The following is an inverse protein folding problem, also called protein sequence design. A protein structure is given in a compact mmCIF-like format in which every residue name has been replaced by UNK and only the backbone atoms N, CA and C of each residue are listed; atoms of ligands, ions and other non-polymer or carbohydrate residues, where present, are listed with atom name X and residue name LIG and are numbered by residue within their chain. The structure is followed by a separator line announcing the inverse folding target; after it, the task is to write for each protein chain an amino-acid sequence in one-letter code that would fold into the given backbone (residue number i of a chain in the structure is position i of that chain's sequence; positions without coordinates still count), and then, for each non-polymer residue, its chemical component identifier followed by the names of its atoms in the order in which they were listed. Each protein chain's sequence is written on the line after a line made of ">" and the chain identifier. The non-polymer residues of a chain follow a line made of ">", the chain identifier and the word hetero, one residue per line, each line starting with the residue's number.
data_IF_855373398004
#
_entry.id   IF_855373398004
#
_cell.length_a   1.000
_cell.length_b   1.000
_cell.length_c   1.000
_cell.angle_alpha   90.00
_cell.angle_beta   90.00
_cell.angle_gamma   90.00
#
_symmetry.space_group_name_H-M   'P 1'
#
loop_
_entity.id
_entity.type
_entity.pdbx_description
1 polymer ?
#
# COMPACT_ATOMS: atom_id res chain seq x y z
N UNK A 1 28.78 69.82 14.34
CA UNK A 1 28.34 70.96 13.27
C UNK A 1 27.35 70.74 12.30
N UNK A 2 26.49 71.13 11.82
CA UNK A 2 25.67 72.18 12.64
C UNK A 2 24.25 71.41 13.38
N UNK A 3 23.50 72.30 14.41
CA UNK A 3 23.63 73.61 14.85
C UNK A 3 22.03 74.32 14.41
N UNK A 4 20.88 74.28 14.83
CA UNK A 4 20.27 75.29 15.46
C UNK A 4 19.16 74.56 16.62
N UNK A 5 19.35 75.27 17.90
CA UNK A 5 19.25 76.06 18.39
C UNK A 5 17.19 76.53 19.22
N UNK A 6 17.42 76.30 20.03
CA UNK A 6 16.48 76.68 21.23
C UNK A 6 14.73 77.53 20.99
N UNK A 7 14.38 77.89 21.52
CA UNK A 7 14.61 78.23 23.66
C UNK A 7 12.80 78.56 24.52
N UNK A 8 13.10 78.31 25.47
CA UNK A 8 12.05 78.76 26.55
C UNK A 8 10.75 78.18 26.71
N UNK A 9 9.97 78.26 27.59
CA UNK A 9 10.22 78.55 28.96
C UNK A 9 9.18 77.95 30.32
N UNK A 10 8.51 77.86 31.64
CA UNK A 10 9.11 78.82 32.62
C UNK A 10 9.27 77.85 33.78
N UNK A 11 9.27 79.10 34.72
CA UNK A 11 9.67 79.07 36.19
C UNK A 11 7.70 79.01 36.84
N UNK A 12 7.71 77.83 38.37
CA UNK A 12 7.41 78.67 39.49
C UNK A 12 7.11 77.30 40.33
N UNK A 13 7.61 77.28 41.83
CA UNK A 13 7.48 77.58 43.15
C UNK A 13 5.53 77.35 43.47
N UNK A 14 5.61 77.23 44.27
CA UNK A 14 6.59 76.78 45.70
C UNK A 14 5.38 77.25 46.94
N UNK A 15 4.72 75.82 47.48
CA UNK A 15 4.29 75.94 49.04
C UNK A 15 3.14 75.15 49.04
N UNK A 16 3.38 74.42 50.32
CA UNK A 16 2.76 73.85 51.41
C UNK A 16 1.59 73.35 51.79
N UNK A 17 0.82 72.66 52.49
CA UNK A 17 0.02 72.80 53.61
C UNK A 17 -0.32 71.08 54.08
N UNK A 18 0.59 70.75 54.74
CA UNK A 18 -0.50 70.41 55.81
C UNK A 18 -1.44 69.10 55.72
N UNK A 19 -0.87 68.22 57.40
CA UNK A 19 -1.77 66.99 58.02
C UNK A 19 -1.54 65.40 57.35
N UNK A 20 -0.94 64.79 58.12
CA UNK A 20 -1.05 63.40 58.17
C UNK A 20 -2.35 63.09 59.10
N UNK A 21 -3.05 61.75 59.52
CA UNK A 21 -2.32 60.63 58.96
C UNK A 21 -3.01 59.55 58.70
N UNK A 22 -3.02 58.54 58.10
CA UNK A 22 -3.93 57.17 57.59
C UNK A 22 -3.02 56.32 57.07
N UNK A 23 -3.43 55.23 58.06
CA UNK A 23 -2.61 53.92 58.20
C UNK A 23 -3.41 53.08 56.70
N UNK A 24 -2.59 52.54 55.72
CA UNK A 24 -1.93 50.86 55.85
C UNK A 24 -0.90 50.99 55.11
N UNK A 25 0.09 50.11 55.46
CA UNK A 25 1.36 49.38 54.56
C UNK A 25 0.49 47.88 53.75
N UNK A 26 0.50 47.99 52.34
CA UNK A 26 0.31 47.02 51.20
C UNK A 26 1.65 46.50 50.56
N UNK A 27 2.13 45.30 51.15
CA UNK A 27 3.11 45.22 50.39
C UNK A 27 2.96 44.20 49.43
N UNK A 28 3.08 44.75 48.05
CA UNK A 28 2.70 43.49 46.47
C UNK A 28 3.86 43.47 46.61
N UNK A 29 3.37 41.67 46.74
CA UNK A 29 4.44 40.49 46.16
C UNK A 29 4.06 40.03 45.18
N UNK A 30 5.06 40.23 44.37
CA UNK A 30 5.20 39.97 42.81
C UNK A 30 5.36 38.49 42.95
N UNK A 31 4.54 37.73 42.75
CA UNK A 31 4.05 36.40 42.32
C UNK A 31 4.89 36.28 41.30
N UNK A 32 5.96 35.42 40.74
CA UNK A 32 6.00 35.20 39.00
C UNK A 32 5.04 34.15 38.47
N UNK A 33 4.48 34.89 37.12
CA UNK A 33 3.59 34.16 36.27
C UNK A 33 3.44 32.93 35.89
N UNK A 34 4.28 31.84 36.45
CA UNK A 34 4.33 30.47 35.68
C UNK A 34 3.01 30.83 35.00
N UNK A 35 3.40 30.47 33.57
CA UNK A 35 3.04 30.78 32.36
C UNK A 35 3.04 29.39 31.96
N UNK A 36 2.40 28.20 32.63
CA UNK A 36 2.08 27.24 31.86
C UNK A 36 2.08 27.09 30.25
N UNK A 37 2.84 27.17 29.36
CA UNK A 37 2.96 26.76 28.06
C UNK A 37 2.47 25.92 27.69
N UNK A 38 0.72 25.35 27.65
CA UNK A 38 0.21 23.92 26.91
C UNK A 38 0.69 23.99 26.06
N UNK A 39 1.83 22.55 25.83
CA UNK A 39 2.09 22.36 24.18
C UNK A 39 0.53 21.88 24.30
N UNK A 40 -0.51 22.47 22.72
CA UNK A 40 -1.11 22.36 22.38
C UNK A 40 -0.88 21.60 21.01
N UNK A 41 -0.27 19.93 21.30
CA UNK A 41 0.02 18.95 19.81
C UNK A 41 -1.17 19.57 18.96
N UNK A 42 -0.50 19.75 17.64
CA UNK A 42 -0.37 19.98 16.44
C UNK A 42 -1.40 19.05 16.17
N UNK A 43 -2.58 19.33 16.04
CA UNK A 43 -4.01 18.80 15.53
C UNK A 43 -3.74 18.66 14.10
N UNK A 44 -3.65 17.08 13.86
CA UNK A 44 -3.44 16.82 12.34
C UNK A 44 -4.74 17.35 11.55
N UNK A 45 -4.92 18.12 10.46
CA UNK A 45 -6.00 18.53 9.11
C UNK A 45 -6.23 17.47 8.80
N UNK A 46 -7.57 16.82 8.78
CA UNK A 46 -8.22 16.00 7.71
C UNK A 46 -8.42 16.73 6.39
N UNK A 47 -8.61 16.32 5.33
CA UNK A 47 -8.30 16.97 4.11
C UNK A 47 -8.55 15.94 2.82
N UNK A 48 -9.83 16.43 2.35
CA UNK A 48 -10.07 15.52 1.06
C UNK A 48 -10.22 16.44 0.25
N UNK A 49 -9.20 16.68 -0.94
CA UNK A 49 -9.52 17.82 -1.67
C UNK A 49 -9.39 16.94 -3.21
N UNK A 50 -10.00 17.19 -3.89
CA UNK A 50 -11.31 16.35 -5.36
C UNK A 50 -9.48 17.16 -7.02
N UNK A 51 -8.91 17.03 -7.46
CA UNK A 51 -8.53 17.26 -8.45
C UNK A 51 -9.59 17.74 -9.57
N UNK A 52 -9.04 18.83 -9.46
CA UNK A 52 -9.55 19.99 -10.76
C UNK A 52 -9.59 19.25 -11.79
N UNK A 53 -10.68 18.77 -12.83
CA UNK A 53 -10.75 18.65 -14.10
C UNK A 53 -10.18 16.94 -14.75
N UNK A 54 -9.92 16.15 -14.17
CA UNK A 54 -9.07 14.81 -14.03
C UNK A 54 -10.51 13.84 -14.51
N UNK A 55 -11.51 13.50 -13.33
CA UNK A 55 -11.67 12.50 -13.14
C UNK A 55 -13.76 13.06 -13.27
N UNK A 56 -13.84 13.61 -13.01
CA UNK A 56 -15.32 14.95 -12.60
C UNK A 56 -15.55 14.63 -11.23
N UNK A 57 -14.34 14.14 -10.47
CA UNK A 57 -14.87 13.98 -8.82
C UNK A 57 -14.74 15.42 -7.83
N UNK A 58 -15.95 14.67 -7.16
CA UNK A 58 -16.95 15.94 -6.83
C UNK A 58 -17.08 15.30 -4.99
N UNK A 59 -16.70 16.31 -4.10
CA UNK A 59 -16.60 15.84 -2.46
C UNK A 59 -17.99 16.60 -2.05
N UNK A 60 -18.92 16.55 -1.19
CA UNK A 60 -19.91 16.99 -0.61
C UNK A 60 -19.48 16.35 0.45
N UNK A 61 -19.45 17.74 1.97
CA UNK A 61 -19.33 17.40 3.32
C UNK A 61 -20.33 17.67 3.75
N UNK A 62 -20.95 16.87 4.74
CA UNK A 62 -22.10 16.51 5.80
C UNK A 62 -21.66 16.06 6.76
N UNK A 63 -21.53 17.46 7.94
CA UNK A 63 -20.19 17.01 9.16
C UNK A 63 -18.79 16.30 9.28
N UNK A 64 -19.06 15.27 9.44
CA UNK A 64 -17.84 14.38 9.41
C UNK A 64 -17.93 13.35 8.44
N UNK A 65 -18.91 13.54 7.47
CA UNK A 65 -18.61 12.62 6.49
C UNK A 65 -18.71 13.39 5.20
N UNK A 66 -17.55 12.85 4.19
CA UNK A 66 -17.11 13.45 3.08
C UNK A 66 -18.06 12.56 2.04
N UNK A 67 -18.47 12.54 1.26
CA UNK A 67 -19.71 11.58 0.11
C UNK A 67 -19.18 12.20 -0.89
N UNK A 68 -18.42 11.51 -1.66
CA UNK A 68 -17.46 11.08 -2.85
C UNK A 68 -17.98 10.62 -4.17
N UNK A 69 -18.46 11.57 -5.24
CA UNK A 69 -19.08 11.24 -6.65
C UNK A 69 -18.02 11.31 -7.24
N UNK A 70 -18.26 10.81 -8.71
CA UNK A 70 -17.25 10.98 -9.72
C UNK A 70 -17.95 10.58 -11.55
N UNK A 71 -17.43 10.99 -12.19
CA UNK A 71 -18.39 11.06 -14.00
C UNK A 71 -17.65 10.14 -14.53
N UNK A 72 -16.03 9.83 -14.82
CA UNK A 72 -15.33 9.18 -14.88
C UNK A 72 -15.46 7.80 -15.18
N UNK A 73 -15.66 7.15 -16.25
CA UNK A 73 -16.00 5.46 -16.13
C UNK A 73 -14.89 4.99 -17.15
N UNK A 74 -14.54 3.98 -17.45
CA UNK A 74 -14.24 2.86 -18.44
C UNK A 74 -15.12 2.42 -19.27
N UNK A 75 -14.91 2.06 -20.57
CA UNK A 75 -15.47 2.53 -21.77
C UNK A 75 -16.19 0.92 -22.24
N UNK A 76 -16.36 -0.02 -20.49
CA UNK A 76 -16.63 -1.01 -20.72
C UNK A 76 -17.54 -0.92 -19.38
N UNK A 77 -17.66 0.58 -18.61
CA UNK A 77 -18.54 1.26 -17.42
C UNK A 77 -17.88 0.23 -15.88
N UNK A 78 -17.04 -0.48 -15.91
CA UNK A 78 -16.41 -1.47 -15.25
C UNK A 78 -15.84 -0.84 -14.32
N UNK A 79 -15.55 0.40 -14.21
CA UNK A 79 -14.51 0.82 -13.14
C UNK A 79 -14.73 2.18 -13.36
N UNK A 80 -14.71 2.53 -12.01
CA UNK A 80 -15.01 4.09 -11.40
C UNK A 80 -13.68 4.99 -11.17
N UNK A 81 -13.32 6.28 -11.56
CA UNK A 81 -12.06 6.91 -11.46
C UNK A 81 -12.33 8.05 -10.17
N UNK A 82 -11.60 8.15 -9.41
CA UNK A 82 -11.21 9.63 -8.65
C UNK A 82 -9.99 10.07 -8.28
N UNK A 83 -9.73 11.53 -8.83
CA UNK A 83 -8.35 11.64 -8.82
C UNK A 83 -8.62 12.50 -7.10
N UNK A 84 -7.70 12.90 -6.58
CA UNK A 84 -7.43 13.97 -5.18
C UNK A 84 -6.24 14.26 -5.73
N UNK A 85 -6.05 15.57 -5.28
CA UNK A 85 -4.56 16.57 -4.78
C UNK A 85 -4.51 15.85 -3.11
N UNK A 86 -5.02 15.64 -2.34
CA UNK A 86 -4.98 15.38 -0.86
C UNK A 86 -5.95 14.04 -0.52
N UNK A 87 -6.00 13.05 0.34
CA UNK A 87 -6.78 12.33 0.67
C UNK A 87 -6.35 11.94 2.54
N UNK A 88 -6.83 12.42 3.56
CA UNK A 88 -6.60 12.41 4.93
C UNK A 88 -8.32 12.58 5.80
N UNK A 89 -7.93 11.66 6.41
CA UNK A 89 -8.85 11.18 7.46
C UNK A 89 -8.83 11.33 8.82
N UNK A 90 -9.40 11.85 9.85
CA UNK A 90 -9.18 11.57 11.46
C UNK A 90 -10.70 10.51 11.40
N UNK A 91 -10.48 10.37 12.88
CA UNK A 91 -10.69 8.90 13.66
C UNK A 91 -12.12 9.03 13.33
N UNK A 92 -13.12 10.43 13.70
CA UNK A 92 -14.48 10.07 13.46
C UNK A 92 -15.20 10.23 12.04
N UNK A 93 -14.14 10.40 11.16
CA UNK A 93 -14.73 10.68 9.51
C UNK A 93 -14.85 9.42 8.85
N UNK A 94 -15.57 9.95 8.36
CA UNK A 94 -16.29 8.67 7.11
C UNK A 94 -15.80 9.08 5.26
N UNK A 95 -15.29 8.71 4.58
CA UNK A 95 -15.08 8.79 3.36
C UNK A 95 -16.23 8.07 2.78
N UNK A 96 -16.85 8.43 2.31
CA UNK A 96 -17.95 7.16 1.41
C UNK A 96 -18.07 7.89 -0.05
N UNK A 97 -17.90 6.69 -0.75
CA UNK A 97 -17.85 6.50 -2.38
C UNK A 97 -18.84 6.32 -2.76
N UNK A 98 -19.30 6.88 -3.71
CA UNK A 98 -21.06 6.86 -4.01
C UNK A 98 -20.83 6.29 -5.35
N UNK A 99 -21.78 4.89 -5.42
CA UNK A 99 -21.05 4.53 -7.06
C UNK A 99 -22.87 3.64 -7.41
N UNK A 100 -22.57 3.31 -8.36
CA UNK A 100 -23.94 2.31 -9.11
C UNK A 100 -23.82 0.85 -9.57
N UNK A 101 -24.59 -0.07 -9.82
CA UNK A 101 -24.50 -1.29 -9.34
C UNK A 101 -24.22 -1.81 -11.00
N UNK A 102 -23.63 -1.04 -11.90
CA UNK A 102 -22.73 -1.38 -12.95
C UNK A 102 -21.58 -1.61 -12.57
N UNK A 103 -21.00 -0.58 -11.74
CA UNK A 103 -19.42 -0.40 -11.16
C UNK A 103 -19.49 -1.18 -10.67
N UNK A 104 -17.98 -2.07 -10.35
CA UNK A 104 -16.99 -3.35 -10.27
C UNK A 104 -15.82 -3.07 -9.47
N UNK A 105 -15.37 -1.78 -10.14
CA UNK A 105 -13.88 -1.60 -9.64
C UNK A 105 -14.41 0.53 -8.94
N UNK A 106 -13.42 1.16 -7.91
CA UNK A 106 -13.52 2.27 -7.56
C UNK A 106 -12.14 2.21 -7.39
N UNK A 107 -11.38 3.22 -8.33
CA UNK A 107 -10.40 3.51 -7.43
C UNK A 107 -9.93 5.11 -7.44
N UNK A 108 -9.56 5.38 -6.25
CA UNK A 108 -8.70 6.93 -5.67
C UNK A 108 -7.55 6.50 -6.02
N UNK A 109 -6.95 7.87 -6.83
CA UNK A 109 -5.52 8.14 -7.14
C UNK A 109 -5.26 9.28 -6.19
N UNK A 110 -4.21 9.12 -5.51
CA UNK A 110 -3.96 10.67 -5.12
C UNK A 110 -2.50 11.20 -5.29
N UNK A 111 -2.46 12.27 -6.29
CA UNK A 111 -1.28 13.16 -7.09
C UNK A 111 -0.54 14.21 -6.69
N UNK A 112 -0.92 14.89 -4.80
CA UNK A 112 -0.28 15.81 -4.64
C UNK A 112 1.06 15.98 -4.22
N UNK A 113 1.70 14.74 -4.28
CA UNK A 113 3.09 14.33 -3.89
C UNK A 113 3.39 14.35 -2.47
N UNK A 114 2.06 14.19 -1.62
CA UNK A 114 2.39 14.29 -0.34
C UNK A 114 1.85 12.65 0.59
N UNK A 115 2.05 11.87 1.38
CA UNK A 115 1.08 10.44 1.87
C UNK A 115 0.23 11.13 2.74
N UNK A 116 -0.66 10.00 2.00
CA UNK A 116 -2.61 10.02 2.80
C UNK A 116 -2.61 9.23 4.08
N UNK A 117 -2.70 9.87 5.02
CA UNK A 117 -3.05 9.11 6.28
C UNK A 117 -4.84 9.34 6.56
N UNK A 118 -5.21 7.97 6.66
CA UNK A 118 -6.45 7.42 6.74
C UNK A 118 -6.06 6.89 8.18
N UNK A 119 -6.81 7.60 9.19
CA UNK A 119 -7.26 7.07 10.71
C UNK A 119 -8.30 7.16 10.91
N UNK A 120 -9.60 6.67 9.93
CA UNK A 120 -11.27 6.61 9.92
C UNK A 120 -11.54 5.94 9.07
N UNK A 121 -12.37 6.09 8.80
CA UNK A 121 -13.68 4.94 7.89
C UNK A 121 -13.23 5.31 6.85
N UNK A 122 -13.16 4.44 5.88
CA UNK A 122 -13.54 4.07 4.09
C UNK A 122 -14.51 3.20 3.96
N UNK A 123 -15.53 3.70 2.88
CA UNK A 123 -17.12 2.95 3.23
C UNK A 123 -16.79 3.32 1.55
N UNK A 124 -17.96 2.08 0.92
CA UNK A 124 -18.54 2.35 -0.97
C UNK A 124 -20.29 1.70 -0.51
N UNK A 125 -20.59 2.98 -0.85
CA UNK A 125 -22.51 2.77 -1.35
C UNK A 125 -23.14 2.62 -2.41
N UNK A 126 -23.54 1.77 -2.77
CA UNK A 126 -24.48 1.51 -4.06
C UNK A 126 -24.20 0.41 -4.83
N UNK A 127 -22.69 -0.13 -4.82
CA UNK A 127 -22.90 -1.44 -5.41
C UNK A 127 -21.60 -2.11 -4.65
N UNK A 128 -22.06 -3.15 -5.01
CA UNK A 128 -20.32 -4.54 -4.18
C UNK A 128 -18.99 -4.34 -4.90
N UNK A 129 -18.83 -3.06 -5.50
CA UNK A 129 -17.54 -2.74 -6.25
C UNK A 129 -15.95 -3.01 -4.95
N UNK A 130 -14.89 -3.42 -5.82
CA UNK A 130 -13.92 -2.90 -5.04
C UNK A 130 -13.40 -1.85 -4.84
N UNK A 131 -12.58 -1.18 -3.80
CA UNK A 131 -11.90 -0.13 -3.83
C UNK A 131 -10.64 -0.23 -4.18
N UNK A 132 -9.59 0.53 -4.84
CA UNK A 132 -8.56 0.86 -5.13
C UNK A 132 -7.70 2.02 -4.87
N UNK A 133 -7.01 2.18 -3.36
CA UNK A 133 -6.43 3.39 -3.45
C UNK A 133 -4.74 3.41 -3.29
N UNK A 134 -4.42 4.42 -4.58
CA UNK A 134 -3.01 4.35 -5.07
C UNK A 134 -2.48 6.02 -4.92
N UNK A 135 -1.56 5.91 -3.74
CA UNK A 135 -0.74 7.11 -3.48
C UNK A 135 0.75 7.03 -3.43
N UNK A 136 1.58 7.21 -4.85
CA UNK A 136 2.85 6.80 -5.36
C UNK A 136 3.91 7.15 -3.85
N UNK A 137 3.91 8.17 -3.14
CA UNK A 137 4.40 9.13 -1.97
C UNK A 137 3.43 8.15 -0.50
N UNK A 138 3.13 7.48 -0.50
CA UNK A 138 2.33 6.56 0.62
C UNK A 138 1.27 6.18 1.26
N UNK A 139 0.93 5.36 2.09
CA UNK A 139 -0.26 5.62 2.62
C UNK A 139 -0.27 4.77 4.35
N UNK A 140 -0.66 5.80 4.88
CA UNK A 140 -0.59 5.73 6.68
C UNK A 140 -1.86 5.19 6.97
N UNK A 141 -2.84 3.95 7.73
CA UNK A 141 -3.33 3.42 8.30
C UNK A 141 -3.12 3.70 9.49
N UNK A 142 -3.96 4.75 10.12
CA UNK A 142 -3.70 4.93 11.83
C UNK A 142 -4.76 4.13 12.62
N UNK A 143 -4.73 4.23 14.07
CA UNK A 143 -5.65 3.48 14.95
C UNK A 143 -6.63 3.01 14.82
N UNK A 144 -7.67 4.12 14.20
CA UNK A 144 -8.82 3.92 13.98
C UNK A 144 -9.49 3.85 12.67
N UNK A 145 -8.32 3.36 11.92
CA UNK A 145 -8.79 2.52 10.17
C UNK A 145 -10.12 1.52 9.98
N UNK A 146 -10.91 2.04 9.59
CA UNK A 146 -12.28 1.16 9.30
C UNK A 146 -12.93 0.65 8.02
N UNK A 147 -12.62 -0.60 7.41
CA UNK A 147 -13.02 -0.92 6.24
C UNK A 147 -14.37 -1.43 6.03
N UNK A 148 -15.74 -0.39 5.86
CA UNK A 148 -16.87 -1.10 5.59
C UNK A 148 -17.22 -0.48 3.85
N UNK A 149 -16.27 -2.10 3.31
CA UNK A 149 -16.39 -2.42 1.79
C UNK A 149 -16.85 -3.36 1.67
N UNK A 150 -17.91 -3.26 0.61
CA UNK A 150 -18.75 -4.42 0.26
C UNK A 150 -17.61 -5.05 -0.54
N UNK A 151 -16.48 -5.09 -1.17
CA UNK A 151 -15.91 -5.89 -2.05
C UNK A 151 -14.51 -6.23 -1.52
N UNK A 152 -13.34 -6.16 -2.45
CA UNK A 152 -11.61 -6.42 -1.86
C UNK A 152 -11.40 -4.95 -1.75
N UNK A 153 -10.25 -4.93 -1.30
CA UNK A 153 -9.28 -3.37 -0.82
C UNK A 153 -8.32 -3.91 -1.56
N UNK A 154 -7.61 -2.98 -2.09
CA UNK A 154 -6.38 -2.74 -2.61
C UNK A 154 -5.37 -1.64 -2.28
N UNK A 155 -4.79 -1.52 -1.40
CA UNK A 155 -3.84 -0.33 -1.40
C UNK A 155 -2.36 -0.29 -1.85
N UNK A 156 -1.67 0.78 -2.26
CA UNK A 156 -0.75 0.56 -3.07
C UNK A 156 0.22 1.71 -3.49
N UNK A 157 1.46 1.81 -3.37
CA UNK A 157 2.41 3.03 -3.60
C UNK A 157 2.89 2.67 -5.06
N UNK A 158 2.21 1.63 -5.98
CA UNK A 158 2.90 1.93 -7.33
C UNK A 158 2.47 3.40 -8.03
N UNK A 159 3.69 3.52 -9.00
CA UNK A 159 3.68 4.45 -10.04
C UNK A 159 2.45 4.65 -11.20
N UNK A 160 1.54 3.37 -11.59
CA UNK A 160 0.97 3.06 -12.29
C UNK A 160 -0.05 1.43 -11.77
N UNK A 161 -1.42 1.41 -12.56
CA UNK A 161 -1.99 0.46 -12.69
C UNK A 161 -2.58 0.03 -13.86
N UNK A 162 -2.00 -1.34 -14.39
CA UNK A 162 -2.49 -1.83 -15.68
C UNK A 162 -3.83 -3.19 -15.78
N UNK A 163 -4.47 -2.70 -16.57
CA UNK A 163 -5.59 -2.97 -16.75
C UNK A 163 -5.85 -4.71 -17.34
N UNK A 164 -6.46 -5.79 -17.41
CA UNK A 164 -6.35 -6.81 -18.09
C UNK A 164 -7.21 -6.95 -19.13
N UNK A 165 -8.51 -5.81 -19.88
CA UNK A 165 -8.85 -5.99 -20.90
C UNK A 165 -8.30 -5.38 -22.33
N UNK A 166 -7.55 -4.43 -22.17
CA UNK A 166 -6.89 -3.66 -22.90
C UNK A 166 -5.48 -3.47 -22.83
N UNK A 167 -4.56 -4.14 -21.58
CA UNK A 167 -3.35 -4.13 -21.42
C UNK A 167 -2.98 -2.59 -21.24
N UNK A 168 -3.88 -1.44 -21.26
CA UNK A 168 -3.85 0.05 -21.29
C UNK A 168 -2.94 -0.12 -19.60
N UNK A 169 -2.37 1.32 -19.54
CA UNK A 169 -1.77 1.76 -17.88
C UNK A 169 -2.66 2.88 -17.44
N UNK A 170 -3.17 3.01 -15.87
CA UNK A 170 -3.76 4.48 -15.60
C UNK A 170 -1.97 4.92 -15.04
N UNK A 171 -1.72 6.12 -14.95
CA UNK A 171 -0.45 7.06 -14.39
C UNK A 171 -1.04 7.42 -12.88
N UNK A 172 -0.04 7.05 -11.82
CA UNK A 172 0.04 7.51 -10.85
C UNK A 172 0.65 9.07 -10.31
N UNK A 173 1.18 9.21 -11.26
CA UNK A 173 1.92 10.41 -11.28
C UNK A 173 1.64 11.68 -12.16
N UNK A 174 1.18 12.48 -11.46
CA UNK A 174 1.13 13.76 -12.49
C UNK A 174 2.18 14.56 -13.08
N UNK A 175 1.99 14.61 -14.21
CA UNK A 175 2.80 15.49 -15.15
C UNK A 175 2.96 16.86 -14.55
N UNK A 176 4.14 17.14 -14.07
CA UNK A 176 4.54 18.35 -13.77
C UNK A 176 4.88 19.21 -15.19
N UNK A 177 4.24 19.65 -15.56
CA UNK A 177 4.28 20.68 -16.97
C UNK A 177 2.60 21.40 -17.12
N UNK A 178 2.06 21.69 -16.51
CA UNK A 178 0.35 22.49 -16.34
C UNK A 178 -0.08 22.10 -17.64
N UNK A 179 -0.01 20.20 -17.93
CA UNK A 179 -0.55 19.72 -19.05
C UNK A 179 -0.86 17.99 -17.94
N UNK A 180 -2.09 17.78 -17.94
CA UNK A 180 -1.78 16.45 -17.31
C UNK A 180 -1.69 15.67 -18.48
N UNK A 181 -0.80 14.51 -18.35
CA UNK A 181 -0.82 13.71 -19.49
C UNK A 181 -1.83 12.67 -19.24
N UNK A 182 -2.91 12.74 -20.17
CA UNK A 182 -4.36 12.30 -19.94
C UNK A 182 -4.26 11.06 -19.98
N UNK A 183 -4.96 10.51 -18.98
CA UNK A 183 -5.18 9.01 -18.58
C UNK A 183 -6.57 9.30 -19.81
N UNK A 184 -6.48 8.13 -20.88
CA UNK A 184 -7.40 7.63 -21.14
C UNK A 184 -8.43 6.86 -20.88
N UNK A 185 -8.92 7.38 -19.79
CA UNK A 185 -9.62 6.46 -19.00
C UNK A 185 -10.82 5.95 -19.81
N UNK A 186 -11.41 5.72 -20.68
CA UNK A 186 -11.99 4.74 -21.67
C UNK A 186 -11.42 3.29 -22.25
N UNK A 187 -10.56 3.91 -22.30
CA UNK A 187 -9.47 2.28 -22.29
C UNK A 187 -9.09 1.69 -21.37
N UNK A 188 -9.21 1.85 -19.95
CA UNK A 188 -8.68 1.50 -18.92
C UNK A 188 -10.10 0.11 -18.49
N UNK A 189 -10.07 -0.88 -19.54
CA UNK A 189 -11.34 -1.34 -19.66
C UNK A 189 -10.79 -3.10 -18.66
N UNK A 190 -11.88 -4.36 -18.10
CA UNK A 190 -11.60 -4.75 -17.43
C UNK A 190 -11.09 -4.47 -16.26
N UNK A 191 -10.19 -5.77 -15.43
CA UNK A 191 -10.16 -5.67 -13.53
C UNK A 191 -8.68 -4.84 -13.67
N UNK A 192 -8.23 -4.02 -12.89
CA UNK A 192 -6.93 -3.83 -12.25
C UNK A 192 -6.25 -5.20 -12.18
N UNK A 193 -5.05 -5.30 -12.75
CA UNK A 193 -4.24 -6.66 -12.30
C UNK A 193 -2.68 -6.81 -12.52
N UNK A 194 -1.89 -5.27 -12.78
CA UNK A 194 -0.81 -4.90 -12.48
C UNK A 194 -0.39 -3.91 -12.23
N UNK A 195 0.77 -4.02 -11.30
CA UNK A 195 1.19 -2.83 -10.74
C UNK A 195 2.76 -2.49 -11.07
N UNK A 196 3.16 -0.95 -11.41
CA UNK A 196 4.29 -0.43 -11.90
C UNK A 196 4.55 0.53 -11.32
N UNK A 197 6.11 -0.06 -10.89
CA UNK A 197 6.58 0.69 -9.78
C UNK A 197 8.02 1.66 -10.67
N UNK A 198 8.00 2.83 -10.61
CA UNK A 198 9.21 3.25 -11.24
C UNK A 198 10.36 3.22 -10.14
N UNK A 199 11.60 3.06 -10.27
CA UNK A 199 12.56 3.46 -9.62
C UNK A 199 12.69 5.38 -9.38
N UNK A 200 13.37 5.07 -8.26
CA UNK A 200 13.35 6.71 -7.51
C UNK A 200 14.59 7.16 -8.75
N UNK A 201 14.02 8.68 -9.17
CA UNK A 201 15.44 9.86 -8.99
C UNK A 201 15.82 10.26 -7.37
N UNK A 202 15.14 9.26 -6.82
CA UNK A 202 15.60 9.65 -5.18
C UNK A 202 15.22 8.47 -4.60
N UNK A 203 16.22 7.76 -3.96
CA UNK A 203 16.24 7.35 -2.64
C UNK A 203 14.76 7.19 -1.68
N UNK A 204 13.95 6.20 -1.61
CA UNK A 204 12.72 6.60 -1.09
C UNK A 204 11.56 7.19 -1.83
N UNK A 205 11.79 6.53 -3.37
CA UNK A 205 10.57 7.24 -4.48
C UNK A 205 9.48 6.58 -4.39
N UNK A 206 9.65 5.35 -3.75
CA UNK A 206 8.84 4.13 -3.75
C UNK A 206 7.90 4.59 -2.09
N UNK A 207 6.84 5.41 -2.03
CA UNK A 207 6.18 5.44 -0.88
C UNK A 207 5.72 4.07 0.20
N UNK A 208 5.91 3.82 1.61
CA UNK A 208 5.31 3.07 1.96
C UNK A 208 4.31 3.16 1.94
N UNK A 209 3.26 1.03 2.45
CA UNK A 209 2.18 1.37 3.19
C UNK A 209 2.55 1.09 4.85
N UNK A 210 2.18 1.78 5.88
CA UNK A 210 2.01 1.36 7.10
C UNK A 210 1.29 1.58 7.66
N UNK A 211 0.38 0.33 8.72
CA UNK A 211 -0.47 -0.04 9.28
C UNK A 211 -0.27 -0.12 10.81
N UNK A 212 -1.24 0.94 11.21
CA UNK A 212 -1.27 1.06 12.87
C UNK A 212 -2.06 0.56 13.32
N UNK A 213 -3.29 0.35 12.72
CA UNK A 213 -4.81 0.11 13.17
C UNK A 213 -4.67 -1.28 12.53
N UNK A 214 -6.27 -1.67 13.31
CA UNK A 214 -6.72 -3.25 12.50
C UNK A 214 -7.28 -3.57 10.87
N UNK A 215 -6.50 -3.20 9.86
CA UNK A 215 -7.26 -3.23 8.76
C UNK A 215 -8.08 -4.50 8.60
N UNK A 216 -9.67 -4.63 9.27
CA UNK A 216 -10.74 -5.64 9.42
C UNK A 216 -11.42 -5.23 8.28
N UNK A 217 -11.10 -6.63 7.12
CA UNK A 217 -12.18 -6.45 5.74
C UNK A 217 -13.18 -7.09 5.80
N UNK A 218 -13.46 -7.73 6.92
CA UNK A 218 -15.11 -8.36 7.30
C UNK A 218 -15.98 -7.98 7.85
N UNK A 219 -16.03 -6.87 8.50
CA UNK A 219 -17.24 -6.18 8.32
C UNK A 219 -17.82 -5.47 7.14
N UNK A 220 -17.85 -5.47 6.49
CA UNK A 220 -17.99 -4.49 5.30
C UNK A 220 -19.95 -4.98 4.88
N UNK A 221 -20.18 -3.78 4.88
CA UNK A 221 -21.91 -3.74 4.48
C UNK A 221 -22.30 -3.97 3.73
N UNK A 222 -23.08 -4.82 3.20
CA UNK A 222 -23.67 -5.04 1.84
C UNK A 222 -24.24 -4.00 1.07
N UNK A 223 -23.92 -3.29 -0.35
CA UNK A 223 -24.40 -2.10 -1.28
C UNK A 223 -26.04 -1.71 -0.70
N UNK A 224 -26.83 -3.02 -0.46
CA UNK A 224 -28.24 -2.81 -0.46
C UNK A 224 -28.44 -2.83 1.16
N UNK A 225 -28.84 -1.68 1.68
CA UNK A 225 -28.80 -1.52 3.29
C UNK A 225 -29.96 -2.41 3.90
N UNK A 226 -30.02 -4.23 3.53
CA UNK A 226 -30.90 -5.00 4.33
C UNK A 226 -29.92 -5.29 5.10
N UNK A 227 -30.18 -5.85 6.06
CA UNK A 227 -29.78 -6.29 7.41
C UNK A 227 -28.73 -7.64 7.29
N UNK A 228 -27.77 -7.64 7.14
CA UNK A 228 -26.73 -8.85 7.04
C UNK A 228 -27.35 -9.97 7.28
N UNK A 229 -26.78 -10.49 5.71
CA UNK A 229 -26.72 -11.76 5.91
C UNK A 229 -26.45 -12.38 4.19
N UNK A 230 -26.49 -11.89 3.62
CA UNK A 230 -26.30 -11.62 1.58
C UNK A 230 -24.28 -12.01 2.03
N UNK A 231 -24.56 -13.29 1.24
CA UNK A 231 -22.74 -13.68 1.47
C UNK A 231 -22.02 -13.30 0.35
N UNK A 232 -21.59 -12.10 0.52
CA UNK A 232 -20.70 -11.21 -0.15
C UNK A 232 -19.49 -12.11 -0.21
N UNK A 233 -19.18 -11.80 -1.86
CA UNK A 233 -17.96 -12.60 -2.34
C UNK A 233 -16.83 -12.60 -1.80
N UNK A 234 -15.69 -13.47 -1.15
CA UNK A 234 -14.45 -13.48 -0.26
C UNK A 234 -13.74 -12.62 -0.72
N UNK A 235 -13.70 -11.00 0.30
CA UNK A 235 -12.67 -10.16 0.09
C UNK A 235 -11.68 -10.17 0.50
N UNK A 236 -11.03 -9.99 -0.85
CA UNK A 236 -9.40 -9.78 -0.46
C UNK A 236 -8.58 -8.89 0.04
N UNK A 237 -7.61 -8.76 0.55
CA UNK A 237 -7.08 -7.68 0.99
C UNK A 237 -5.70 -7.46 0.73
N UNK A 238 -4.83 -6.36 0.11
CA UNK A 238 -4.48 -6.23 -0.85
C UNK A 238 -3.41 -5.29 -0.80
N UNK A 239 -1.97 -5.06 -0.41
CA UNK A 239 -0.74 -4.74 0.31
C UNK A 239 0.32 -4.29 -0.84
N UNK A 240 0.70 -3.89 -1.81
CA UNK A 240 1.77 -3.82 -2.56
C UNK A 240 2.91 -2.39 -2.58
N UNK A 241 3.53 -2.42 -2.41
CA UNK A 241 4.20 -1.49 -2.10
C UNK A 241 6.04 -1.41 -2.39
N UNK A 242 6.96 -0.55 -2.04
CA UNK A 242 8.08 -0.60 -1.87
C UNK A 242 8.91 -0.69 -0.42
N UNK A 243 7.97 -0.78 0.59
CA UNK A 243 7.71 -0.97 2.45
C UNK A 243 6.66 -1.36 2.72
N UNK A 244 6.33 -2.32 3.36
CA UNK A 244 5.57 -2.61 3.98
C UNK A 244 5.75 -2.84 5.75
N UNK A 245 4.94 -1.91 6.61
CA UNK A 245 5.10 -2.22 7.83
C UNK A 245 3.83 -1.97 8.47
N UNK A 246 3.00 -3.39 8.86
CA UNK A 246 1.98 -3.42 9.60
C UNK A 246 2.81 -3.92 11.24
N UNK A 247 2.12 -2.92 12.58
CA UNK A 247 2.17 -3.32 13.44
C UNK A 247 0.75 -3.86 14.44
N UNK A 248 -0.39 -3.95 13.34
CA UNK A 248 -1.89 -4.56 13.93
C UNK A 248 -2.31 -5.47 12.55
N UNK A 249 -3.49 -6.62 13.16
CA UNK A 249 -3.93 -7.22 12.29
C UNK A 249 -4.31 -7.30 11.21
N UNK A 250 -3.76 -8.11 10.23
CA UNK A 250 -4.68 -7.86 8.95
C UNK A 250 -6.00 -8.87 8.65
N UNK A 251 -7.03 -8.46 8.70
CA UNK A 251 -8.25 -9.17 8.51
C UNK A 251 -9.12 -9.44 6.75
N UNK A 252 -9.36 -10.76 6.18
CA UNK A 252 -10.42 -10.45 5.02
C UNK A 252 -10.88 -11.70 5.36
N UNK A 253 -12.18 -11.61 4.33
CA UNK A 253 -13.06 -13.07 3.95
C UNK A 253 -12.15 -13.93 2.94
N UNK A 254 -11.74 -13.25 2.09
CA UNK A 254 -11.03 -14.05 1.06
C UNK A 254 -9.39 -14.03 1.52
N UNK A 255 -8.16 -13.80 0.45
CA UNK A 255 -6.87 -13.74 0.76
C UNK A 255 -6.49 -12.28 0.87
N UNK A 256 -4.96 -12.80 2.04
CA UNK A 256 -4.79 -11.53 2.14
C UNK A 256 -3.36 -11.56 1.70
N UNK A 257 -3.17 -10.66 0.87
CA UNK A 257 -1.67 -10.60 -0.52
C UNK A 257 -0.84 -9.30 0.57
N UNK A 258 0.20 -10.01 1.07
CA UNK A 258 1.28 -8.51 1.47
C UNK A 258 2.54 -8.99 0.24
N UNK A 259 2.67 -7.68 -0.65
CA UNK A 259 3.75 -7.91 -2.04
C UNK A 259 4.58 -6.82 -1.76
N UNK A 260 6.41 -6.23 -1.14
CA UNK A 260 6.95 -5.58 -1.18
C UNK A 260 7.59 -5.93 -2.68
N UNK A 261 7.98 -4.26 -3.20
CA UNK A 261 8.82 -4.41 -4.83
C UNK A 261 9.82 -3.45 -4.42
N UNK A 262 11.22 -4.30 -4.85
CA UNK A 262 12.43 -3.21 -4.20
C UNK A 262 12.82 -3.22 -5.88
N UNK A 263 12.53 -1.48 -5.83
CA UNK A 263 12.86 -1.00 -7.29
C UNK A 263 14.60 -0.79 -7.78
N UNK A 264 15.06 -1.54 -6.88
CA UNK A 264 16.51 -1.96 -7.58
C UNK A 264 17.00 -3.22 -8.02
N UNK A 265 18.25 -3.61 -8.56
CA UNK A 265 18.65 -4.43 -8.93
C UNK A 265 19.69 -4.99 -8.15
N UNK A 266 20.63 -6.10 -7.94
CA UNK A 266 20.93 -6.93 -7.47
C UNK A 266 22.76 -5.82 -6.60
N UNK A 267 22.98 -4.90 -7.68
CA UNK A 267 23.56 -4.11 -7.24
C UNK A 267 23.54 -3.22 -6.64
N UNK A 268 22.19 -2.74 -6.24
CA UNK A 268 21.80 -1.59 -6.09
C UNK A 268 20.84 -0.37 -6.26
N UNK A 269 21.41 -0.69 -7.96
CA UNK A 269 20.72 0.57 -9.00
C UNK A 269 19.20 0.25 -9.36
N UNK A 270 18.90 1.46 -9.36
CA UNK A 270 17.36 1.33 -9.56
C UNK A 270 17.00 0.86 -11.02
N UNK A 271 15.86 -0.26 -10.96
CA UNK A 271 15.01 -0.78 -12.14
C UNK A 271 13.98 -1.01 -12.29
N UNK A 272 12.95 -0.69 -13.46
CA UNK A 272 11.68 -0.66 -13.34
C UNK A 272 10.92 -1.84 -13.11
N UNK A 273 10.30 -1.82 -12.13
CA UNK A 273 9.47 -3.45 -11.89
C UNK A 273 7.81 -3.24 -11.83
N UNK A 274 7.64 -4.57 -12.18
CA UNK A 274 6.09 -4.63 -12.56
C UNK A 274 5.78 -5.81 -11.92
N UNK A 275 4.70 -5.91 -10.89
CA UNK A 275 3.79 -7.29 -10.20
C UNK A 275 2.58 -7.22 -11.21
N UNK A 276 2.03 -8.43 -11.93
CA UNK A 276 0.84 -9.00 -12.25
C UNK A 276 0.01 -10.14 -11.36
N UNK A 277 -0.80 -9.46 -10.75
CA UNK A 277 -1.74 -10.46 -10.20
C UNK A 277 -2.69 -11.78 -11.05
N UNK A 278 -1.81 -12.78 -10.75
CA UNK A 278 -2.73 -13.87 -11.35
C UNK A 278 -4.59 -13.79 -10.82
N UNK A 279 -4.76 -14.42 -12.21
CA UNK A 279 -6.69 -14.52 -11.29
C UNK A 279 -7.08 -16.11 -10.86
N UNK A 280 -7.93 -16.10 -10.53
CA UNK A 280 -7.81 -16.95 -9.28
C UNK A 280 -7.29 -18.69 -9.63
N UNK A 281 -6.68 -19.10 -9.15
CA UNK A 281 -5.94 -20.43 -9.95
C UNK A 281 -4.31 -20.20 -10.48
N UNK A 282 -4.01 -19.20 -10.89
CA UNK A 282 -2.90 -18.75 -11.61
C UNK A 282 -1.76 -18.27 -9.98
N UNK A 283 -0.82 -18.53 -10.91
CA UNK A 283 0.29 -18.09 -9.34
C UNK A 283 0.84 -16.56 -10.02
N UNK A 284 1.23 -16.05 -8.71
CA UNK A 284 1.77 -14.45 -9.04
C UNK A 284 2.82 -14.34 -10.12
N UNK A 285 2.92 -13.81 -10.90
CA UNK A 285 4.11 -13.51 -12.02
C UNK A 285 4.76 -12.54 -11.95
N UNK A 286 6.14 -12.55 -11.53
CA UNK A 286 6.56 -11.71 -10.90
C UNK A 286 7.45 -11.56 -12.56
N UNK A 287 7.23 -10.19 -13.40
CA UNK A 287 7.43 -9.31 -14.32
C UNK A 287 9.11 -9.19 -14.36
N UNK A 288 10.16 -9.77 -14.24
CA UNK A 288 11.45 -8.82 -14.16
C UNK A 288 11.87 -8.34 -15.44
N UNK A 289 11.79 -7.40 -15.73
CA UNK A 289 12.46 -6.91 -17.20
C UNK A 289 13.65 -7.24 -17.59
N UNK A 290 13.78 -8.12 -18.78
CA UNK A 290 15.20 -8.79 -19.34
C UNK A 290 16.52 -7.78 -19.96
N UNK A 291 15.97 -6.52 -19.71
CA UNK A 291 16.73 -5.61 -20.30
C UNK A 291 18.27 -5.27 -19.36
N UNK A 292 17.76 -5.42 -17.56
CA UNK A 292 18.60 -5.23 -17.35
C UNK A 292 19.60 -6.71 -16.81
N UNK A 293 19.49 -7.80 -17.97
CA UNK A 293 20.13 -8.99 -17.75
C UNK A 293 21.11 -9.04 -19.01
N UNK A 294 22.47 -8.72 -18.42
CA UNK A 294 23.39 -8.57 -19.89
C UNK A 294 24.43 -10.16 -19.41
N UNK A 295 23.24 -10.80 -20.41
CA UNK A 295 23.75 -12.43 -20.42
C UNK A 295 25.08 -12.87 -20.87
N UNK A 296 26.23 -12.73 -20.75
CA UNK A 296 27.38 -13.24 -21.47
C UNK A 296 28.09 -14.51 -20.55
N UNK A 297 26.73 -15.04 -19.93
CA UNK A 297 27.23 -16.21 -19.18
C UNK A 297 25.25 -17.23 -19.67
N UNK A 298 25.60 -18.29 -19.66
CA UNK A 298 24.13 -19.07 -19.55
C UNK A 298 23.66 -19.43 -17.83
N UNK A 299 22.53 -19.09 -17.80
CA UNK A 299 22.01 -19.47 -16.28
C UNK A 299 21.61 -20.95 -16.28
N UNK A 300 22.54 -21.79 -15.10
CA UNK A 300 22.14 -23.06 -15.00
C UNK A 300 20.91 -22.96 -14.08
N UNK A 301 19.89 -23.67 -14.11
CA UNK A 301 18.57 -23.92 -13.28
C UNK A 301 18.73 -24.17 -11.55
N UNK A 302 19.80 -23.91 -11.08
CA UNK A 302 20.02 -24.58 -9.93
C UNK A 302 20.37 -23.55 -8.73
N UNK A 303 20.54 -22.20 -9.13
CA UNK A 303 20.83 -20.85 -8.30
C UNK A 303 19.90 -20.94 -7.22
N UNK A 304 18.56 -21.11 -7.67
CA UNK A 304 17.50 -20.44 -7.02
C UNK A 304 17.16 -20.34 -5.12
N UNK A 305 17.52 -22.10 -4.99
CA UNK A 305 17.67 -22.59 -3.52
C UNK A 305 18.69 -22.17 -2.89
N UNK A 306 20.22 -21.52 -3.65
CA UNK A 306 21.65 -21.27 -2.78
C UNK A 306 21.06 -19.70 -2.76
N UNK A 307 20.35 -18.75 -3.40
CA UNK A 307 20.10 -17.83 -3.45
C UNK A 307 19.04 -17.56 -2.29
N UNK A 308 17.87 -18.28 -2.08
CA UNK A 308 16.71 -18.18 -0.52
C UNK A 308 17.82 -18.18 0.62
N UNK A 309 19.20 -19.19 1.23
CA UNK A 309 19.79 -19.34 1.82
C UNK A 309 20.82 -18.76 2.16
N UNK A 310 21.15 -17.52 1.94
CA UNK A 310 21.95 -16.83 2.75
C UNK A 310 23.51 -16.93 3.26
N UNK A 311 24.64 -17.57 3.25
CA UNK A 311 25.52 -17.87 3.72
C UNK A 311 26.76 -17.70 2.39
N UNK A 312 26.53 -16.40 2.53
CA UNK A 312 28.20 -15.96 1.35
C UNK A 312 29.25 -16.02 2.65
N UNK A 313 30.45 -17.06 2.37
CA UNK A 313 32.09 -16.05 3.28
C UNK A 313 33.07 -17.23 2.07
N UNK A 314 33.79 -16.93 1.95
CA UNK A 314 34.66 -17.47 0.60
C UNK A 314 35.97 -18.21 2.27
N UNK A 315 36.31 -19.61 2.23
CA UNK A 315 37.87 -19.60 2.03
C UNK A 315 38.35 -21.00 1.79
N UNK A 316 39.18 -21.41 1.08
CA UNK A 316 39.89 -22.01 0.68
C UNK A 316 40.13 -23.48 1.96
N UNK A 317 40.00 -24.59 2.09
CA UNK A 317 40.51 -25.14 2.85
C UNK A 317 42.01 -25.85 2.41
N UNK A 318 42.49 -26.24 3.06
CA UNK A 318 44.18 -26.44 2.69
C UNK A 318 44.08 -27.80 2.00
N UNK A 319 45.09 -28.66 1.15
CA UNK A 319 45.41 -29.89 0.72
C UNK A 319 46.14 -30.16 1.95
N UNK A 320 45.74 -31.65 2.38
CA UNK A 320 46.45 -32.82 3.56
C UNK A 320 46.24 -34.23 2.69
N UNK A 321 46.72 -35.14 2.93
CA UNK A 321 46.67 -36.06 1.83
C UNK A 321 45.96 -37.37 2.09
N UNK A 322 45.78 -38.18 1.25
CA UNK A 322 45.15 -39.77 1.59
C UNK A 322 45.72 -40.39 2.59
N UNK A 323 44.64 -40.86 3.45
CA UNK A 323 45.15 -42.61 3.86
C UNK A 323 45.74 -43.55 2.94
N UNK A 324 46.75 -44.51 2.92
CA UNK A 324 47.29 -45.08 2.03
C UNK A 324 46.55 -46.92 2.90
N UNK A 325 44.84 -47.41 2.19
CA UNK A 325 44.58 -48.71 2.00
C UNK A 325 46.03 -49.74 2.59
N UNK A 326 46.28 -51.00 3.34
CA UNK A 326 46.94 -51.62 3.25
C UNK A 326 46.60 -52.79 2.42
N UNK A 327 47.70 -53.40 1.31
CA UNK A 327 47.20 -55.13 0.58
C UNK A 327 47.82 -55.78 1.80
N UNK A 328 46.95 -56.97 1.90
CA UNK A 328 47.23 -58.37 1.40
C UNK A 328 46.10 -58.96 1.36
N UNK A 329 46.13 -60.32 0.76
CA UNK A 329 45.18 -61.22 0.34
C UNK A 329 45.52 -62.82 0.76
N UNK A 330 44.43 -63.50 0.87
CA UNK A 330 44.14 -64.83 0.47
C UNK A 330 42.43 -64.92 0.44
N UNK A 331 42.34 -66.55 0.08
CA UNK A 331 41.14 -66.42 -0.36
C UNK A 331 40.48 -68.06 -0.31
N UNK A 332 39.02 -67.89 -1.48
CA UNK A 332 38.41 -69.27 -1.89
C UNK A 332 37.30 -69.63 -0.07
N UNK A 333 36.50 -69.64 -0.32
CA UNK A 333 35.14 -71.17 -0.52
C UNK A 333 34.31 -70.97 -1.25
N UNK A 334 33.28 -72.05 -2.14
CA UNK A 334 32.10 -71.27 -2.91
C UNK A 334 31.37 -72.20 -2.54
N UNK A 335 29.69 -71.83 -2.86
CA UNK A 335 28.69 -72.21 -2.26
C UNK A 335 27.18 -71.99 -3.23
N UNK A 336 26.94 -72.38 -4.15
CA UNK A 336 25.55 -72.82 -4.89
C UNK A 336 24.97 -71.71 -5.35
N UNK A 337 24.53 -71.67 -6.19
CA UNK A 337 23.18 -71.11 -7.27
C UNK A 337 22.29 -72.56 -7.24
N UNK A 338 21.18 -71.79 -7.50
CA UNK A 338 20.63 -71.62 -8.45
C UNK A 338 19.33 -70.44 -8.74
N UNK A 339 18.75 -70.35 -9.67
CA UNK A 339 17.51 -69.47 -10.12
C UNK A 339 16.68 -68.42 -9.57
N UNK A 340 16.99 -67.09 -10.32
CA UNK A 340 15.94 -66.72 -11.98
C UNK A 340 14.36 -67.01 -11.91
N UNK A 341 13.56 -65.99 -11.31
CA UNK A 341 12.49 -66.09 -12.25
C UNK A 341 11.78 -64.55 -12.29
N UNK A 342 11.83 -63.53 -13.52
CA UNK A 342 11.48 -62.58 -13.88
C UNK A 342 9.87 -63.14 -14.45
N UNK A 343 8.63 -62.66 -15.39
CA UNK A 343 8.45 -61.50 -14.97
C UNK A 343 6.58 -61.85 -14.77
N UNK A 344 5.64 -60.64 -15.01
CA UNK A 344 4.61 -60.42 -16.44
C UNK A 344 3.33 -59.33 -15.52
N UNK A 345 2.85 -58.54 -16.79
CA UNK A 345 2.02 -58.09 -16.26
C UNK A 345 0.49 -58.58 -16.77
N UNK A 346 -0.47 -58.47 -16.05
CA UNK A 346 -1.79 -58.52 -16.24
C UNK A 346 -2.73 -57.72 -16.92
N UNK A 347 -3.29 -57.45 -18.42
CA UNK A 347 -4.32 -56.70 -18.58
C UNK A 347 -5.79 -57.38 -18.39
N UNK A 348 -6.58 -56.54 -17.22
CA UNK A 348 -8.30 -57.78 -17.06
C UNK A 348 -8.91 -56.74 -18.23
N UNK A 349 -9.30 -58.07 -19.06
CA UNK A 349 -10.78 -57.49 -20.13
C UNK A 349 -11.90 -58.02 -18.76
N UNK A 350 -13.03 -57.52 -19.07
CA UNK A 350 -14.19 -58.17 -18.51
C UNK A 350 -15.68 -58.15 -19.75
N UNK A 351 -15.99 -59.32 -19.80
CA UNK A 351 -16.89 -59.35 -20.80
C UNK A 351 -18.41 -59.43 -20.06
N UNK A 352 -19.52 -60.09 -20.54
CA UNK A 352 -20.40 -59.60 -21.14
C UNK A 352 -21.54 -60.04 -20.67
N UNK A 353 -23.16 -59.16 -21.10
CA UNK A 353 -24.13 -59.26 -22.12
C UNK A 353 -25.28 -59.90 -21.08
N UNK A 354 -26.73 -59.68 -21.09
CA UNK A 354 -28.11 -59.57 -20.28
C UNK A 354 -28.79 -58.66 -20.02
N UNK A 355 -30.30 -58.46 -21.40
CA UNK A 355 -31.29 -58.75 -21.38
C UNK A 355 -32.25 -58.17 -20.69
N UNK A 356 -32.92 -57.07 -20.73
CA UNK A 356 -34.32 -57.25 -21.44
C UNK A 356 -35.44 -57.09 -20.88
N UNK A 357 -36.90 -56.68 -20.64
CA UNK A 357 -37.60 -56.52 -22.06
C UNK A 357 -38.29 -55.21 -21.98
N UNK A 358 -39.53 -55.17 -22.98
CA UNK A 358 -41.04 -54.23 -23.27
C UNK A 358 -41.21 -53.94 -21.49
#
# INVERSE_FOLDING_TARGET
>A
MRSSSEPFSEISSGRSCGRAPGRTSAAIALLPWFAVASFQGTGWASVVVPQISDTGTSVTTDGTLFRISGTTVSGDGGNLFHTFEQFNLTADQTAIFLTNPAIQNVLGRIVGGEASRIDGTLRLEGSNANLLLLNPSGLLFGPNVQLDLPGSFTATTAAGVGFAGSGAWLSAIANTGGNPGANAYADFSGAPNAFWFSPGDRPGSSGAIAVLGSLDLTNGSAASGESSTQNLAPQNLTLISGTILSTETLKASGNITVTTVTGVDAAGAPTPQAIRLGQAGQVLQLELNPQAINLGQPLAAVSLPELLTGFGQGRSPRRHPSPRFPRDPTPIELGAEPNDERPVWQRQRLGPRGTGGR
#
